data_IF_894118869346
#
_entry.id   IF_894118869346
#
_cell.length_a   1.000
_cell.length_b   1.000
_cell.length_c   1.000
_cell.angle_alpha   90.00
_cell.angle_beta   90.00
_cell.angle_gamma   90.00
#
_symmetry.space_group_name_H-M   'P 1'
#
loop_
_entity.id
_entity.type
_entity.pdbx_description
1 polymer ?
#
# COMPACT_ATOMS: atom_id res chain seq x y z
N UNK A 1 -9.81 1.27 -24.80
CA UNK A 1 -8.15 0.90 -23.90
C UNK A 1 -7.44 2.17 -24.34
N UNK A 2 -6.42 2.45 -25.36
CA UNK A 2 -5.40 2.95 -25.68
C UNK A 2 -5.39 4.77 -25.51
N UNK A 3 -6.62 5.36 -25.65
CA UNK A 3 -6.77 6.56 -25.02
C UNK A 3 -7.05 6.96 -23.56
N UNK A 4 -7.70 6.13 -22.83
CA UNK A 4 -7.49 5.50 -21.38
C UNK A 4 -6.16 5.94 -20.78
N UNK A 5 -5.31 4.87 -21.44
CA UNK A 5 -3.51 4.80 -20.97
C UNK A 5 -2.78 5.87 -20.97
N UNK A 6 -3.10 6.82 -22.33
CA UNK A 6 -2.53 8.08 -22.78
C UNK A 6 -2.94 9.39 -21.86
N UNK A 7 -4.30 9.44 -21.51
CA UNK A 7 -4.69 10.31 -21.18
C UNK A 7 -4.53 10.38 -19.64
N UNK A 8 -5.20 9.13 -18.87
CA UNK A 8 -5.43 9.01 -17.72
C UNK A 8 -4.44 8.60 -16.85
N UNK A 9 -3.35 7.97 -17.60
CA UNK A 9 -1.98 7.52 -16.40
C UNK A 9 -0.64 8.46 -17.22
N UNK A 10 -0.36 8.44 -18.39
CA UNK A 10 0.22 9.46 -19.01
C UNK A 10 0.70 11.20 -19.16
N UNK A 11 -0.36 11.70 -19.10
CA UNK A 11 -1.12 13.25 -18.89
C UNK A 11 -1.23 13.38 -17.22
N UNK A 12 -0.97 12.90 -16.53
CA UNK A 12 -1.11 13.29 -15.31
C UNK A 12 0.02 14.58 -14.47
N UNK A 13 -0.63 15.56 -14.60
CA UNK A 13 0.05 16.34 -14.14
C UNK A 13 -0.09 16.53 -13.04
N UNK A 14 0.54 17.63 -12.13
CA UNK A 14 0.73 17.67 -10.20
C UNK A 14 -0.48 18.34 -9.83
N UNK A 15 -1.38 18.83 -11.19
CA UNK A 15 -2.32 20.02 -10.78
C UNK A 15 -3.45 19.36 -9.20
N UNK A 16 -3.53 18.07 -9.14
CA UNK A 16 -4.18 17.52 -8.75
C UNK A 16 -3.59 16.87 -7.33
N UNK A 17 -2.26 16.94 -6.95
CA UNK A 17 -1.53 16.72 -5.80
C UNK A 17 -1.25 17.51 -5.08
N UNK A 18 -1.64 17.08 -3.60
CA UNK A 18 -1.13 17.96 -2.55
C UNK A 18 0.49 17.44 -1.86
N UNK A 19 1.31 18.51 -2.13
CA UNK A 19 2.66 18.07 -1.41
C UNK A 19 2.21 18.17 0.61
N UNK A 20 2.35 17.32 1.27
CA UNK A 20 2.16 17.27 2.13
C UNK A 20 3.27 18.05 3.52
N UNK A 21 3.13 19.07 4.52
CA UNK A 21 3.98 19.19 5.70
C UNK A 21 3.91 17.91 6.43
N UNK A 22 5.30 18.14 7.02
CA UNK A 22 5.29 17.13 8.04
C UNK A 22 3.76 16.67 8.95
N UNK A 23 3.09 17.95 9.37
CA UNK A 23 1.66 17.61 10.22
C UNK A 23 0.75 17.27 9.51
N UNK A 24 0.72 17.50 8.00
CA UNK A 24 -0.41 16.77 7.31
C UNK A 24 -0.34 15.63 6.80
N UNK A 25 0.55 14.95 6.86
CA UNK A 25 1.84 13.56 6.90
C UNK A 25 1.18 12.75 8.28
N UNK A 26 1.67 13.34 8.92
CA UNK A 26 1.11 12.77 10.41
C UNK A 26 -0.46 12.84 10.87
N UNK A 27 -1.34 13.69 10.62
CA UNK A 27 -2.89 13.25 9.94
C UNK A 27 -3.14 12.34 9.42
N UNK A 28 -2.50 12.33 8.26
CA UNK A 28 -2.90 11.27 7.46
C UNK A 28 -2.85 9.74 7.65
N UNK A 29 -1.71 9.54 8.82
CA UNK A 29 -1.03 8.71 9.37
C UNK A 29 -2.02 8.19 10.69
N UNK A 30 -2.16 9.19 11.46
CA UNK A 30 -3.20 8.90 12.33
C UNK A 30 -4.38 8.31 11.84
N UNK A 31 -4.83 8.81 10.56
CA UNK A 31 -6.43 8.22 10.03
C UNK A 31 -6.65 6.60 10.19
N UNK A 32 -5.03 6.39 9.44
CA UNK A 32 -5.23 4.90 9.44
C UNK A 32 -5.71 3.96 10.77
N UNK A 33 -5.86 4.75 11.56
CA UNK A 33 -6.23 3.85 13.12
C UNK A 33 -7.49 3.35 12.69
N UNK A 34 -8.41 3.69 12.06
CA UNK A 34 -10.08 3.28 11.65
C UNK A 34 -9.62 2.17 10.64
N UNK A 35 -9.12 1.78 9.69
CA UNK A 35 -8.85 1.15 8.53
C UNK A 35 -7.90 -0.16 8.65
N UNK A 36 -6.51 0.39 9.57
CA UNK A 36 -5.53 -0.66 9.38
C UNK A 36 -5.77 -1.33 10.70
N UNK A 37 -6.06 -0.33 12.11
CA UNK A 37 -6.24 -1.30 13.30
C UNK A 37 -7.43 -2.26 13.50
N UNK A 38 -8.98 -1.15 13.44
CA UNK A 38 -9.73 -1.46 13.61
C UNK A 38 -10.63 -2.12 12.38
N UNK A 39 -10.71 -1.93 11.37
CA UNK A 39 -10.83 -2.91 10.21
C UNK A 39 -10.59 -3.63 9.64
N UNK A 40 -9.11 -3.92 9.72
CA UNK A 40 -8.61 -4.64 9.32
C UNK A 40 -7.83 -5.73 10.20
N UNK A 41 -7.81 -5.58 11.80
CA UNK A 41 -7.31 -6.28 12.87
C UNK A 41 -6.01 -6.20 13.18
N UNK A 42 -5.12 -4.98 12.57
CA UNK A 42 -3.77 -4.97 12.85
C UNK A 42 -3.40 -4.14 13.96
N UNK A 43 -2.48 -4.79 14.40
CA UNK A 43 -1.49 -4.01 15.72
C UNK A 43 -1.24 -2.50 15.40
N UNK A 44 -1.63 -1.79 16.69
CA UNK A 44 -1.19 -0.31 16.62
C UNK A 44 -0.14 0.14 16.94
N UNK A 45 1.16 -1.12 17.20
CA UNK A 45 2.72 -1.13 17.11
C UNK A 45 3.12 -1.00 15.90
N UNK A 46 2.42 -2.16 15.24
CA UNK A 46 2.24 -2.50 13.30
C UNK A 46 2.21 -1.06 12.58
N UNK A 47 1.26 -0.42 13.17
CA UNK A 47 0.76 1.31 12.34
C UNK A 47 2.21 1.86 12.52
N UNK A 48 2.35 1.82 14.07
CA UNK A 48 3.63 2.68 14.52
C UNK A 48 5.09 2.75 13.74
N UNK A 49 4.94 1.03 13.34
CA UNK A 49 6.23 0.95 12.91
C UNK A 49 6.78 1.36 11.27
N UNK A 50 4.61 1.63 10.77
CA UNK A 50 5.32 2.49 9.75
C UNK A 50 5.64 4.04 9.34
N UNK A 51 5.11 4.16 10.56
CA UNK A 51 6.11 5.63 10.47
C UNK A 51 7.48 6.12 11.30
N UNK A 52 7.82 5.39 12.21
CA UNK A 52 9.45 5.60 12.99
C UNK A 52 10.33 4.29 12.68
N UNK A 53 9.85 2.81 12.05
CA UNK A 53 10.79 2.24 11.31
C UNK A 53 11.00 2.37 10.07
N UNK A 54 12.16 2.91 9.71
CA UNK A 54 12.83 3.67 8.54
C UNK A 54 12.97 2.53 7.47
N UNK A 55 12.86 0.80 7.93
CA UNK A 55 13.20 -0.24 7.14
C UNK A 55 11.73 -0.84 6.76
N UNK A 56 10.69 -0.26 7.40
CA UNK A 56 9.40 -0.80 7.38
C UNK A 56 8.82 -0.90 5.72
N UNK A 57 8.84 0.23 5.09
CA UNK A 57 8.65 0.16 3.50
C UNK A 57 10.04 -0.68 2.59
N UNK A 58 11.02 -0.76 3.30
CA UNK A 58 12.13 -0.98 2.27
C UNK A 58 11.96 -2.43 2.26
N UNK A 59 11.68 -3.10 3.38
CA UNK A 59 11.21 -4.68 3.90
C UNK A 59 10.66 -5.32 2.91
N UNK A 60 9.52 -4.63 2.16
CA UNK A 60 8.16 -5.23 1.73
C UNK A 60 8.83 -5.59 0.32
N UNK A 61 9.30 -4.32 -0.53
CA UNK A 61 9.27 -4.96 -2.12
C UNK A 61 10.25 -6.16 -2.30
N UNK A 62 11.42 -6.86 -1.36
CA UNK A 62 12.23 -8.25 -1.74
C UNK A 62 11.21 -9.38 -1.09
N UNK A 63 9.88 -8.90 -1.43
CA UNK A 63 9.60 -10.19 -0.57
C UNK A 63 8.34 -10.22 -1.84
N UNK A 64 8.55 -9.67 -3.01
CA UNK A 64 7.43 -9.52 -4.41
C UNK A 64 7.42 -11.51 -4.97
N UNK A 65 8.66 -11.00 -5.19
CA UNK A 65 9.17 -13.10 -5.95
C UNK A 65 8.35 -14.12 -4.96
N UNK A 66 8.49 -14.19 -3.71
CA UNK A 66 7.69 -14.74 -3.08
C UNK A 66 6.25 -14.69 -2.25
N UNK A 67 5.80 -13.62 -2.67
CA UNK A 67 4.11 -13.62 -2.23
C UNK A 67 4.09 -14.30 -4.10
N UNK A 68 4.61 -13.93 -5.03
CA UNK A 68 3.95 -14.15 -6.60
C UNK A 68 3.72 -15.76 -6.64
N UNK A 69 4.86 -16.38 -5.92
CA UNK A 69 4.80 -18.07 -5.42
C UNK A 69 3.94 -18.10 -4.65
N UNK A 70 3.53 -17.92 -3.64
CA UNK A 70 2.28 -18.29 -2.84
C UNK A 70 0.71 -18.51 -3.72
N UNK A 71 1.03 -16.73 -3.93
CA UNK A 71 -0.30 -16.38 -4.69
C UNK A 71 -0.94 -17.70 -5.98
N UNK A 72 0.54 -18.02 -6.46
CA UNK A 72 -0.12 -19.33 -7.40
C UNK A 72 -0.09 -21.01 -6.57
N UNK A 73 0.59 -20.91 -5.84
CA UNK A 73 0.36 -22.12 -5.00
C UNK A 73 -0.91 -21.92 -4.11
N UNK A 74 -1.57 -21.12 -4.08
CA UNK A 74 -2.90 -20.98 -3.08
C UNK A 74 -4.46 -20.95 -4.62
N UNK A 75 -4.08 -20.47 -5.70
CA UNK A 75 -4.75 -20.27 -6.94
C UNK A 75 -4.78 -22.28 -7.18
N UNK A 76 -3.71 -22.68 -7.24
CA UNK A 76 -3.74 -23.94 -7.63
C UNK A 76 -4.20 -24.98 -6.62
N UNK A 77 -4.20 -24.95 -5.47
CA UNK A 77 -5.10 -25.33 -4.21
C UNK A 77 -6.79 -25.06 -4.20
N UNK A 78 -7.28 -23.76 -4.09
CA UNK A 78 -8.50 -23.40 -4.89
C UNK A 78 -9.17 -23.82 -6.20
N UNK A 79 -8.65 -23.66 -7.61
CA UNK A 79 -8.87 -23.85 -8.55
C UNK A 79 -8.78 -25.43 -8.81
N UNK A 80 -8.02 -26.32 -8.03
CA UNK A 80 -8.23 -27.27 -8.42
C UNK A 80 -10.00 -27.66 -7.71
N UNK A 81 -9.58 -28.98 -9.34
CA UNK A 81 -11.35 -29.90 -9.27
C UNK A 81 -11.49 -30.62 -7.98
#
# INVERSE_FOLDING_TARGET
AARALAGCLHHQAIDGVLELTYYERLRVHNLKYYTWVEQQGRTYEELNAQWYDRDYWTSIPPLADEIDRLIEAFNAEVLAP
#
